data_IF_567238955163
#
_entry.id   IF_567238955163
#
_cell.length_a   1.000
_cell.length_b   1.000
_cell.length_c   1.000
_cell.angle_alpha   90.00
_cell.angle_beta   90.00
_cell.angle_gamma   90.00
#
_symmetry.space_group_name_H-M   'P 1'
#
loop_
_entity.id
_entity.type
_entity.pdbx_description
1 polymer ?
#
# COMPACT_ATOMS: atom_id res chain seq x y z
N UNK A 1 25.64 -2.11 8.57
CA UNK A 1 25.56 -2.53 9.56
C UNK A 1 24.21 -1.92 10.50
N UNK A 2 22.89 -2.14 10.43
CA UNK A 2 22.00 -1.76 10.88
C UNK A 2 22.52 -0.74 12.25
N UNK A 3 22.15 0.16 12.67
CA UNK A 3 22.43 0.98 13.79
C UNK A 3 21.44 0.48 15.27
N UNK A 4 22.43 -0.37 15.84
CA UNK A 4 22.07 -1.24 16.72
C UNK A 4 20.69 -0.76 17.45
N UNK A 5 21.09 0.91 18.03
CA UNK A 5 19.96 1.58 18.36
C UNK A 5 19.00 1.54 18.17
N UNK A 6 18.62 1.97 16.89
CA UNK A 6 17.17 2.28 16.11
C UNK A 6 15.94 1.20 15.84
N UNK A 7 17.26 -0.24 15.31
CA UNK A 7 16.32 -1.34 15.75
C UNK A 7 15.66 -1.91 16.77
N UNK A 8 16.45 -1.38 18.34
CA UNK A 8 16.15 -1.57 19.29
C UNK A 8 14.90 -0.83 20.16
N UNK A 9 15.20 0.62 19.47
CA UNK A 9 13.92 2.15 19.80
C UNK A 9 12.54 0.82 19.22
N UNK A 10 12.58 0.97 18.13
CA UNK A 10 11.61 0.29 17.01
C UNK A 10 11.27 -0.91 17.95
N UNK A 11 11.58 -1.89 17.82
CA UNK A 11 11.24 -3.40 18.60
C UNK A 11 10.68 -2.88 20.05
N UNK A 12 11.95 -2.22 20.90
CA UNK A 12 10.81 -1.84 22.42
C UNK A 12 9.73 -0.85 22.17
N UNK A 13 9.29 -0.06 21.52
CA UNK A 13 7.92 0.75 21.34
C UNK A 13 7.22 0.12 20.79
N UNK A 14 7.70 -1.11 19.65
CA UNK A 14 6.22 -2.30 19.48
C UNK A 14 6.05 -3.22 20.87
N UNK A 15 6.64 -3.45 21.20
CA UNK A 15 6.43 -4.55 22.13
C UNK A 15 5.49 -3.33 23.43
N UNK A 16 5.64 -2.69 23.20
CA UNK A 16 5.69 -1.88 24.79
C UNK A 16 4.06 -1.62 24.47
N UNK A 17 3.83 -1.39 22.85
CA UNK A 17 2.05 -1.07 22.41
C UNK A 17 1.32 -2.71 22.53
N UNK A 18 2.41 -3.21 22.36
CA UNK A 18 1.50 -5.23 22.50
C UNK A 18 1.28 -5.41 23.86
N UNK A 19 2.39 -5.20 24.41
CA UNK A 19 2.43 -5.55 26.24
C UNK A 19 1.14 -4.71 27.36
N UNK A 20 1.26 -3.61 26.44
CA UNK A 20 0.31 -2.59 27.73
C UNK A 20 -1.21 -2.96 27.66
N UNK A 21 -1.17 -3.58 26.50
CA UNK A 21 -2.93 -3.97 25.85
C UNK A 21 -2.99 -5.66 25.84
N UNK A 22 -1.96 -6.43 26.16
CA UNK A 22 -1.78 -8.10 26.68
C UNK A 22 -2.61 -7.86 27.70
N UNK A 23 -1.76 -7.11 28.88
CA UNK A 23 -2.16 -7.13 30.20
C UNK A 23 -3.51 -6.18 30.58
N UNK A 24 -4.38 -5.45 29.61
CA UNK A 24 -5.38 -5.47 30.05
C UNK A 24 -6.67 -6.41 29.77
N UNK A 25 -6.45 -6.91 28.96
CA UNK A 25 -6.81 -8.26 27.87
C UNK A 25 -7.05 -9.28 28.72
N UNK A 26 -6.12 -9.79 29.30
CA UNK A 26 -6.07 -11.56 30.49
C UNK A 26 -7.38 -11.38 31.23
N UNK A 27 -7.54 -10.21 32.09
CA UNK A 27 -8.97 -10.21 32.88
C UNK A 27 -10.38 -10.40 32.26
N UNK A 28 -10.55 -10.51 30.91
CA UNK A 28 -11.45 -10.79 30.03
C UNK A 28 -11.61 -12.29 29.41
N UNK A 29 -10.63 -12.94 29.56
CA UNK A 29 -10.05 -14.39 29.10
C UNK A 29 -10.56 -14.91 29.89
N UNK A 30 -10.70 -15.16 31.17
CA UNK A 30 -11.26 -16.30 32.43
C UNK A 30 -12.81 -16.16 32.26
N UNK A 31 -13.41 -15.32 32.62
CA UNK A 31 -14.68 -14.77 32.17
C UNK A 31 -15.55 -15.71 30.70
N UNK A 32 -14.55 -16.34 30.13
CA UNK A 32 -15.58 -16.36 28.37
C UNK A 32 -15.19 -18.45 28.20
N UNK A 33 -14.49 -18.58 29.66
CA UNK A 33 -13.79 -20.31 29.39
C UNK A 33 -14.86 -20.91 29.82
N UNK A 34 -16.04 -20.38 30.59
CA UNK A 34 -16.87 -21.68 31.36
C UNK A 34 -18.63 -21.61 30.43
N UNK A 35 -18.09 -21.15 29.27
CA UNK A 35 -19.67 -21.03 28.13
C UNK A 35 -19.25 -21.95 27.22
N UNK A 36 -18.73 -23.17 26.54
CA UNK A 36 -19.19 -23.52 25.35
C UNK A 36 -18.90 -24.64 25.14
N UNK A 37 -19.88 -25.82 25.00
CA UNK A 37 -20.15 -26.89 24.52
C UNK A 37 -21.11 -26.10 23.16
N UNK A 38 -20.81 -25.21 22.18
CA UNK A 38 -21.01 -24.93 20.62
C UNK A 38 -20.44 -26.17 19.95
N UNK A 39 -21.46 -26.51 19.54
CA UNK A 39 -21.26 -27.44 18.11
C UNK A 39 -20.59 -26.67 17.13
N UNK A 40 -18.96 -27.23 16.88
CA UNK A 40 -18.10 -26.49 16.34
C UNK A 40 -18.60 -26.76 14.84
N UNK A 41 -19.41 -25.56 14.39
CA UNK A 41 -19.76 -25.57 13.16
C UNK A 41 -18.50 -25.74 12.11
N UNK A 42 -19.06 -27.05 11.48
CA UNK A 42 -17.91 -27.49 10.62
C UNK A 42 -17.69 -26.41 9.26
N UNK A 43 -17.22 -26.05 9.64
CA UNK A 43 -16.23 -24.66 8.02
C UNK A 43 -15.48 -25.27 6.96
N UNK A 44 -16.52 -25.58 5.84
CA UNK A 44 -15.40 -25.95 4.67
C UNK A 44 -14.86 -24.51 3.99
N UNK A 45 -13.85 -25.03 3.54
CA UNK A 45 -12.84 -23.96 2.94
C UNK A 45 -13.57 -23.35 1.68
N UNK A 46 -13.30 -22.27 1.47
CA UNK A 46 -14.11 -21.83 0.13
C UNK A 46 -13.31 -20.87 -0.55
N UNK A 47 -12.98 -20.59 -1.35
CA UNK A 47 -12.70 -19.72 -2.65
C UNK A 47 -13.04 -18.86 -3.41
N UNK A 48 -13.39 -17.35 -3.30
CA UNK A 48 -14.04 -16.38 -3.95
C UNK A 48 -12.62 -15.58 -4.82
N UNK A 49 -13.10 -15.89 -6.21
CA UNK A 49 -12.16 -15.25 -7.43
C UNK A 49 -12.30 -13.98 -7.41
N UNK A 50 -11.95 -12.94 -7.21
CA UNK A 50 -12.14 -11.43 -8.28
C UNK A 50 -11.04 -11.19 -9.23
N UNK A 51 -11.54 -10.98 -10.07
CA UNK A 51 -10.71 -9.77 -11.16
C UNK A 51 -10.60 -9.05 -11.86
N UNK A 52 -9.79 -8.26 -11.94
CA UNK A 52 -9.72 -6.77 -12.68
C UNK A 52 -9.24 -6.09 -14.12
N UNK A 53 -9.38 -6.13 -14.74
CA UNK A 53 -9.12 -5.55 -16.08
C UNK A 53 -9.41 -3.92 -16.02
N UNK A 54 -7.76 -3.64 -16.40
CA UNK A 54 -7.65 -2.17 -16.81
C UNK A 54 -7.07 -1.87 -18.07
N UNK A 55 -7.89 -0.81 -19.17
CA UNK A 55 -6.62 -0.37 -20.24
C UNK A 55 -6.87 1.18 -19.94
N UNK A 56 -5.67 1.17 -20.42
CA UNK A 56 -4.95 2.60 -20.59
C UNK A 56 -4.30 2.84 -21.98
N UNK A 57 -5.08 3.93 -22.38
CA UNK A 57 -5.05 4.76 -23.17
C UNK A 57 -4.14 6.33 -22.76
N UNK A 58 -3.44 6.64 -23.41
CA UNK A 58 -2.59 8.10 -22.79
C UNK A 58 -1.47 8.30 -23.71
N UNK A 59 -0.99 9.75 -23.46
CA UNK A 59 0.18 10.40 -24.44
C UNK A 59 1.06 11.04 -23.24
N UNK A 60 2.39 11.49 -23.45
CA UNK A 60 2.67 12.97 -22.80
C UNK A 60 3.03 13.69 -24.10
N UNK A 61 3.29 14.96 -23.60
CA UNK A 61 3.69 16.07 -24.51
C UNK A 61 5.84 16.12 -24.39
N UNK A 62 5.98 15.92 -25.15
CA UNK A 62 7.79 16.68 -25.22
C UNK A 62 8.69 15.21 -24.81
N UNK A 63 7.83 13.78 -25.27
CA UNK A 63 8.65 12.39 -25.18
C UNK A 63 9.71 12.65 -26.10
N UNK A 64 11.15 12.36 -26.00
CA UNK A 64 12.10 12.18 -26.96
C UNK A 64 11.92 10.95 -28.19
N UNK A 65 10.87 10.07 -27.73
CA UNK A 65 10.49 9.20 -28.60
C UNK A 65 9.00 9.56 -29.38
N UNK A 66 9.04 9.97 -30.48
CA UNK A 66 7.79 10.33 -31.50
C UNK A 66 6.39 10.73 -30.73
N UNK A 67 5.82 11.76 -30.64
CA UNK A 67 4.62 11.50 -30.40
C UNK A 67 3.98 10.43 -30.22
N UNK A 68 3.73 9.38 -29.48
CA UNK A 68 3.06 8.37 -29.79
C UNK A 68 2.20 8.19 -28.72
N UNK A 69 0.83 7.60 -28.87
CA UNK A 69 -0.26 7.05 -28.01
C UNK A 69 0.07 6.06 -27.36
N UNK A 70 0.36 5.87 -26.32
CA UNK A 70 0.42 4.75 -25.90
C UNK A 70 -0.58 4.00 -25.11
N UNK A 71 -0.72 2.44 -25.43
CA UNK A 71 -2.19 1.64 -24.96
C UNK A 71 -1.61 0.28 -24.12
N UNK A 72 -1.61 0.35 -23.10
CA UNK A 72 -1.46 -0.42 -21.79
C UNK A 72 -2.28 -1.49 -21.67
N UNK A 73 -2.30 -2.59 -20.86
CA UNK A 73 -2.73 -2.94 -20.31
C UNK A 73 -2.59 -3.80 -18.70
N UNK A 74 -3.56 -4.28 -17.76
CA UNK A 74 -3.35 -5.19 -16.83
C UNK A 74 -4.56 -5.88 -16.15
N UNK A 75 -4.27 -7.49 -16.14
CA UNK A 75 -5.00 -7.69 -15.76
C UNK A 75 -4.67 -8.47 -14.36
N UNK A 76 -5.36 -8.32 -13.65
CA UNK A 76 -5.53 -8.93 -12.26
C UNK A 76 -6.55 -9.96 -11.74
N UNK A 77 -6.18 -11.34 -11.40
CA UNK A 77 -6.78 -12.61 -10.57
C UNK A 77 -6.48 -12.30 -9.23
N UNK A 78 -7.29 -12.39 -8.15
CA UNK A 78 -7.42 -12.86 -6.99
C UNK A 78 -8.07 -14.03 -6.47
N UNK A 79 -7.33 -15.14 -5.57
CA UNK A 79 -7.91 -15.93 -5.14
C UNK A 79 -8.14 -15.63 -3.39
N UNK A 80 -8.76 -15.40 -3.02
CA UNK A 80 -9.26 -15.36 -1.28
C UNK A 80 -9.58 -16.76 -1.02
N UNK A 81 -8.53 -17.56 -0.43
CA UNK A 81 -9.26 -19.12 0.11
C UNK A 81 -9.18 -18.83 1.64
N UNK A 82 -10.53 -19.23 2.10
CA UNK A 82 -10.82 -19.56 3.36
C UNK A 82 -10.81 -20.91 3.97
N UNK A 83 -10.31 -21.26 5.22
CA UNK A 83 -9.72 -23.10 5.59
C UNK A 83 -10.77 -23.00 6.94
N UNK A 84 -11.19 -21.86 7.56
CA UNK A 84 -11.38 -21.36 8.72
C UNK A 84 -12.75 -20.50 8.96
N UNK A 85 -12.74 -19.53 8.31
CA UNK A 85 -13.87 -18.86 8.20
C UNK A 85 -12.59 -17.18 8.74
N UNK A 86 -11.99 -17.65 9.80
CA UNK A 86 -11.21 -16.50 10.04
C UNK A 86 -9.62 -15.63 9.14
N UNK A 87 -9.57 -16.80 8.37
CA UNK A 87 -8.25 -16.76 7.56
C UNK A 87 -8.58 -16.58 6.05
N UNK A 88 -6.97 -16.01 5.75
CA UNK A 88 -7.44 -15.96 4.12
C UNK A 88 -5.85 -15.99 3.38
N UNK A 89 -5.92 -17.04 2.72
CA UNK A 89 -5.19 -17.13 2.05
C UNK A 89 -5.38 -16.44 0.64
N UNK A 90 -4.18 -15.48 0.44
CA UNK A 90 -4.43 -14.74 -0.81
C UNK A 90 -3.18 -15.28 -1.99
N UNK A 91 -3.86 -15.26 -2.99
CA UNK A 91 -2.93 -15.69 -4.18
C UNK A 91 -3.48 -14.56 -4.84
N UNK A 92 -2.73 -13.97 -5.80
CA UNK A 92 -3.04 -12.90 -7.00
C UNK A 92 -1.96 -12.96 -7.89
N UNK A 93 -2.68 -13.63 -9.19
CA UNK A 93 -1.94 -13.32 -10.49
C UNK A 93 -2.09 -11.89 -11.19
N UNK A 94 -1.46 -11.95 -12.27
CA UNK A 94 -0.98 -10.26 -12.93
C UNK A 94 0.03 -10.44 -14.04
N UNK A 95 -0.90 -10.24 -15.22
CA UNK A 95 0.07 -9.49 -16.11
C UNK A 95 -0.33 -8.44 -16.56
N UNK A 96 0.46 -7.79 -17.46
CA UNK A 96 0.27 -6.41 -18.05
C UNK A 96 1.37 -6.10 -18.54
N UNK A 97 1.16 -5.23 -20.15
CA UNK A 97 2.10 -4.68 -21.60
C UNK A 97 3.22 -3.48 -20.58
N UNK A 98 2.74 -2.54 -19.47
CA UNK A 98 3.08 -1.37 -19.05
C UNK A 98 4.73 -1.68 -18.62
N UNK A 99 5.51 -2.46 -19.25
CA UNK A 99 6.94 -2.66 -18.47
C UNK A 99 7.43 -1.02 -19.09
N UNK A 100 7.42 -0.80 -20.37
CA UNK A 100 8.51 0.18 -21.34
C UNK A 100 7.25 1.24 -21.69
N UNK A 101 6.26 1.59 -20.92
CA UNK A 101 5.04 2.79 -20.55
C UNK A 101 5.46 3.85 -20.47
N UNK A 102 5.98 5.06 -21.20
CA UNK A 102 6.47 6.26 -20.89
C UNK A 102 5.50 6.54 -20.11
N UNK A 103 3.98 6.44 -19.51
CA UNK A 103 3.18 7.37 -18.97
C UNK A 103 3.46 7.04 -17.33
N UNK A 104 3.96 6.10 -16.83
CA UNK A 104 4.77 5.55 -15.61
C UNK A 104 3.37 5.46 -14.58
N UNK A 105 2.60 5.16 -15.02
CA UNK A 105 1.15 5.40 -13.88
C UNK A 105 1.01 3.84 -13.14
N UNK A 106 0.99 4.27 -11.42
CA UNK A 106 0.84 3.52 -10.51
C UNK A 106 -0.34 2.43 -10.71
N UNK A 107 -1.45 2.79 -11.81
CA UNK A 107 -2.12 1.76 -11.96
C UNK A 107 -1.95 0.71 -13.09
N UNK A 108 -0.58 0.92 -13.59
CA UNK A 108 -0.33 -0.25 -14.50
C UNK A 108 0.33 -1.18 -14.36
N UNK A 109 0.19 -2.20 -15.26
CA UNK A 109 1.18 -3.47 -14.76
C UNK A 109 2.39 -3.27 -15.21
N UNK A 110 3.51 -3.69 -14.72
CA UNK A 110 5.03 -3.87 -15.41
C UNK A 110 5.68 -5.12 -15.20
N UNK A 111 4.62 -5.87 -15.27
CA UNK A 111 5.10 -7.37 -15.07
C UNK A 111 4.90 -8.33 -16.53
N UNK A 112 4.73 -8.00 -17.49
CA UNK A 112 4.94 -8.29 -18.48
C UNK A 112 3.27 -9.25 -19.14
N UNK A 113 3.53 -9.44 -20.24
CA UNK A 113 2.38 -10.46 -20.78
C UNK A 113 2.26 -11.82 -20.36
N UNK A 114 3.17 -12.33 -19.52
CA UNK A 114 3.17 -13.61 -18.87
C UNK A 114 2.31 -13.19 -17.34
N UNK A 115 1.35 -14.29 -17.61
CA UNK A 115 0.48 -14.30 -16.34
C UNK A 115 1.20 -14.84 -14.86
N UNK A 116 1.69 -14.01 -14.22
CA UNK A 116 3.06 -14.06 -12.85
C UNK A 116 2.34 -14.21 -11.52
N UNK A 117 2.63 -15.12 -10.72
CA UNK A 117 2.01 -14.76 -9.63
C UNK A 117 2.61 -13.16 -8.49
N UNK A 118 2.03 -12.39 -8.68
CA UNK A 118 2.59 -11.09 -7.93
C UNK A 118 2.19 -10.96 -6.21
N UNK A 119 1.40 -12.12 -5.70
CA UNK A 119 1.62 -12.28 -4.34
C UNK A 119 0.37 -13.51 -4.00
N UNK A 120 1.43 -13.93 -3.19
CA UNK A 120 1.13 -15.58 -1.98
C UNK A 120 1.87 -15.07 -0.81
N UNK A 121 0.43 -15.32 -0.26
CA UNK A 121 0.72 -14.88 1.70
C UNK A 121 -0.74 -15.55 2.42
N UNK A 122 -0.23 -16.03 4.07
CA UNK A 122 -1.35 -16.50 4.13
C UNK A 122 -1.47 -15.43 5.52
N UNK A 123 -2.80 -14.82 5.83
CA UNK A 123 -2.95 -14.06 6.52
C UNK A 123 -4.29 -14.94 7.83
N UNK A 124 -4.16 -14.85 9.08
CA UNK A 124 -4.60 -15.31 10.03
C UNK A 124 -5.25 -14.37 11.63
N UNK A 125 -6.32 -14.42 11.72
CA UNK A 125 -6.77 -13.28 12.81
C UNK A 125 -6.49 -14.33 14.22
N UNK A 126 -5.73 -13.68 15.04
CA UNK A 126 -6.13 -14.58 16.61
C UNK A 126 -7.48 -13.89 17.40
N UNK A 127 -7.60 -12.75 17.05
CA UNK A 127 -9.48 -12.07 17.75
C UNK A 127 -9.57 -11.00 16.43
N UNK A 128 -10.26 -9.88 16.84
CA UNK A 128 -11.01 -9.14 16.35
C UNK A 128 -10.11 -7.86 15.60
N UNK A 129 -8.89 -7.69 16.76
CA UNK A 129 -7.96 -6.34 16.50
C UNK A 129 -6.60 -6.90 15.70
N UNK A 130 -6.51 -8.39 16.02
CA UNK A 130 -4.83 -9.06 15.81
C UNK A 130 -5.20 -10.28 14.77
N UNK A 131 -3.84 -9.61 13.81
CA UNK A 131 -3.34 -10.46 13.06
C UNK A 131 -2.02 -10.78 12.49
N UNK A 132 -1.99 -11.79 12.09
CA UNK A 132 -0.63 -12.07 11.31
C UNK A 132 -0.73 -12.53 10.02
N UNK A 133 0.20 -12.48 9.73
CA UNK A 133 0.84 -12.54 8.03
C UNK A 133 1.83 -13.25 7.79
N UNK A 134 2.09 -14.56 6.95
CA UNK A 134 3.49 -14.98 6.30
C UNK A 134 3.44 -15.43 4.65
N UNK A 135 4.65 -15.29 4.08
CA UNK A 135 4.21 -15.92 2.79
C UNK A 135 5.31 -15.59 1.76
N UNK A 136 5.95 -16.76 0.86
CA UNK A 136 6.58 -16.10 0.32
C UNK A 136 6.88 -14.83 -0.95
N UNK A 137 5.76 -14.25 -0.96
CA UNK A 137 5.76 -13.62 -1.93
C UNK A 137 4.83 -12.24 -1.94
N UNK A 138 5.35 -11.28 -1.32
CA UNK A 138 4.92 -10.00 -0.43
C UNK A 138 5.08 -8.60 -0.40
N UNK A 139 4.55 -7.91 -1.06
CA UNK A 139 4.65 -6.43 -1.08
C UNK A 139 5.05 -5.78 0.65
N UNK A 140 5.76 -4.90 0.60
CA UNK A 140 5.91 -4.31 1.62
C UNK A 140 5.04 -3.55 2.42
N UNK A 141 3.98 -3.06 2.23
CA UNK A 141 2.87 -2.45 2.59
C UNK A 141 1.83 -3.39 2.91
N UNK A 142 1.99 -4.58 3.10
CA UNK A 142 0.73 -6.21 3.11
C UNK A 142 1.02 -6.52 4.49
N UNK A 143 0.29 -6.03 5.18
CA UNK A 143 0.14 -6.06 6.79
C UNK A 143 0.70 -5.43 7.48
N UNK A 144 0.54 -4.03 7.44
CA UNK A 144 0.73 -3.05 8.30
C UNK A 144 -0.45 -2.01 8.43
N UNK A 145 -0.56 -2.11 9.82
CA UNK A 145 -2.23 -1.91 10.75
C UNK A 145 -2.55 -0.74 10.05
N UNK A 146 -1.78 0.53 10.11
CA UNK A 146 -2.38 2.00 9.63
C UNK A 146 -2.75 2.53 8.64
N UNK A 147 -3.47 3.64 8.65
CA UNK A 147 -3.71 4.26 7.13
C UNK A 147 -3.15 5.31 7.34
N UNK A 148 -2.61 5.22 6.53
CA UNK A 148 -1.79 6.56 6.08
C UNK A 148 -2.50 7.60 5.50
N UNK A 149 -2.95 7.12 4.57
CA UNK A 149 -3.70 8.02 3.66
C UNK A 149 -5.05 8.47 3.26
N UNK A 150 -6.14 9.39 3.44
CA UNK A 150 -7.44 9.37 2.55
C UNK A 150 -7.47 9.45 0.72
N UNK A 151 -6.26 9.82 0.52
CA UNK A 151 -6.13 9.97 -0.92
C UNK A 151 -5.56 8.54 -1.80
N UNK A 152 -6.45 8.41 -2.70
CA UNK A 152 -6.58 7.12 -4.07
C UNK A 152 -4.89 7.31 -4.61
N UNK A 153 -3.56 6.96 -3.92
CA UNK A 153 -2.11 7.23 -4.54
C UNK A 153 -1.78 6.49 -5.46
N UNK A 154 -2.62 5.27 -5.77
CA UNK A 154 -2.72 4.50 -6.96
C UNK A 154 -3.11 4.70 -8.28
N UNK A 155 -3.01 5.54 -8.68
CA UNK A 155 -4.01 6.17 -9.81
C UNK A 155 -3.48 6.50 -10.94
N UNK A 156 -2.46 7.65 -10.51
CA UNK A 156 -1.03 8.50 -11.44
C UNK A 156 -0.20 8.20 -10.91
N UNK A 157 1.10 9.46 -10.41
CA UNK A 157 2.23 9.41 -10.86
C UNK A 157 2.77 9.21 -8.87
N UNK A 158 1.94 9.69 -8.32
CA UNK A 158 2.45 10.56 -6.72
C UNK A 158 1.96 9.17 -5.46
N UNK A 159 2.69 8.75 -5.05
CA UNK A 159 2.79 7.97 -3.92
C UNK A 159 3.73 8.44 -2.57
N UNK A 160 2.84 8.58 -1.17
CA UNK A 160 3.22 9.62 -0.24
C UNK A 160 4.11 8.76 0.79
N UNK A 161 4.05 7.30 0.38
CA UNK A 161 4.64 6.14 1.10
C UNK A 161 5.53 5.36 0.74
N UNK A 162 6.45 5.63 -0.53
CA UNK A 162 6.97 4.87 -1.06
C UNK A 162 8.40 4.02 -0.90
N UNK A 163 8.84 4.88 0.20
CA UNK A 163 10.18 4.37 0.92
C UNK A 163 9.83 3.90 2.09
N UNK A 164 9.19 3.87 3.25
CA UNK A 164 8.81 3.40 4.66
C UNK A 164 8.06 2.20 4.51
N UNK A 165 7.08 1.97 3.27
CA UNK A 165 6.34 1.24 3.08
C UNK A 165 6.90 0.03 2.01
N UNK A 166 7.93 0.11 0.99
CA UNK A 166 8.37 -0.31 -0.05
C UNK A 166 9.63 -1.44 0.44
N UNK A 167 9.38 -2.92 0.13
CA UNK A 167 10.66 -3.71 0.73
C UNK A 167 10.81 -4.43 -0.29
N UNK A 168 10.25 -4.37 -1.58
CA UNK A 168 9.80 -4.45 -2.66
C UNK A 168 9.09 -5.82 -2.55
N UNK A 169 9.23 -7.04 -3.32
CA UNK A 169 8.25 -8.30 -3.26
C UNK A 169 9.24 -9.46 -3.05
N UNK A 170 8.84 -10.02 -2.11
CA UNK A 170 9.55 -11.21 -1.50
C UNK A 170 9.06 -11.77 -0.29
N UNK A 171 9.80 -12.93 0.14
CA UNK A 171 8.81 -13.51 1.41
C UNK A 171 9.07 -12.33 3.01
N UNK A 172 8.01 -12.56 3.44
CA UNK A 172 7.84 -11.85 4.95
C UNK A 172 6.92 -12.50 6.17
N UNK A 173 7.41 -12.20 7.09
CA UNK A 173 6.40 -12.35 8.20
C UNK A 173 5.83 -11.17 8.81
N UNK A 174 4.90 -10.76 9.45
CA UNK A 174 4.58 -9.43 9.97
C UNK A 174 3.37 -9.91 11.09
N UNK A 175 3.33 -9.03 12.21
CA UNK A 175 2.25 -9.21 13.06
C UNK A 175 1.40 -7.78 12.97
N UNK A 176 0.24 -7.50 13.41
CA UNK A 176 -0.64 -6.01 13.06
C UNK A 176 -1.49 -6.45 13.75
N UNK A 177 -1.57 -5.43 15.09
CA UNK A 177 -2.82 -4.61 15.40
C UNK A 177 -3.69 -3.07 14.90
N UNK A 178 -5.04 -3.69 14.62
CA UNK A 178 -5.88 -3.02 14.16
C UNK A 178 -6.96 -2.82 14.51
N UNK A 179 -7.42 -1.34 14.77
CA UNK A 179 -8.55 -0.80 15.73
C UNK A 179 -9.16 0.69 14.46
N UNK A 180 -10.72 0.27 14.47
CA UNK A 180 -11.47 1.15 13.66
C UNK A 180 -11.09 2.33 14.16
N UNK A 181 -11.10 2.25 15.18
CA UNK A 181 -10.87 4.25 15.96
C UNK A 181 -10.20 3.47 17.20
N UNK A 182 -8.68 4.31 17.06
CA UNK A 182 -8.09 3.87 18.15
C UNK A 182 -6.22 4.03 17.64
N UNK A 183 -4.90 3.27 17.95
CA UNK A 183 -4.62 2.98 18.11
C UNK A 183 -4.19 2.06 17.47
N UNK A 184 -2.88 1.87 16.37
CA UNK A 184 -2.57 0.91 15.36
C UNK A 184 -1.62 0.45 15.38
N UNK A 185 -0.98 -0.76 15.47
CA UNK A 185 0.27 -0.67 15.32
C UNK A 185 0.95 -2.01 14.32
N UNK A 186 2.18 -2.10 13.75
CA UNK A 186 2.76 -3.49 12.95
C UNK A 186 3.81 -3.68 12.91
N UNK A 187 4.60 -4.52 12.86
CA UNK A 187 5.81 -5.22 12.81
C UNK A 187 6.19 -6.15 11.81
N UNK A 188 6.98 -6.36 10.79
CA UNK A 188 6.69 -6.99 9.71
C UNK A 188 8.35 -7.40 9.23
N UNK A 189 8.76 -8.22 8.80
CA UNK A 189 10.09 -8.67 8.57
C UNK A 189 9.81 -9.07 7.10
N UNK A 190 10.37 -8.47 6.25
CA UNK A 190 10.04 -8.74 5.06
C UNK A 190 11.59 -8.26 4.15
N UNK A 191 11.56 -9.69 2.26
CA UNK A 191 12.69 -9.50 1.90
C UNK A 191 12.71 -8.99 0.66
N UNK A 192 12.79 -8.10 0.10
CA UNK A 192 13.25 -7.97 -1.51
C UNK A 192 13.59 -9.13 -2.27
N UNK A 193 13.89 -9.68 -2.35
CA UNK A 193 14.56 -11.26 -2.98
C UNK A 193 13.60 -12.20 -2.49
N UNK A 194 13.70 -13.56 -3.44
CA UNK A 194 13.39 -14.80 -2.61
C UNK A 194 14.60 -15.45 -2.13
N UNK A 195 15.88 -15.09 -2.66
CA UNK A 195 17.54 -15.35 -2.05
C UNK A 195 17.09 -14.08 -0.61
N UNK A 196 17.51 -14.93 0.82
CA UNK A 196 17.74 -14.26 1.81
C UNK A 196 19.32 -13.40 2.29
N UNK A 197 19.45 -12.56 2.19
CA UNK A 197 20.52 -12.17 2.76
C UNK A 197 20.82 -10.68 3.57
N UNK A 198 21.44 -10.36 4.14
CA UNK A 198 21.52 -9.45 5.33
C UNK A 198 21.24 -8.47 4.30
N UNK A 199 21.70 -7.74 3.10
CA UNK A 199 21.07 -7.00 2.23
C UNK A 199 19.92 -7.03 1.78
N UNK A 200 19.05 -7.62 1.93
CA UNK A 200 17.86 -7.63 1.38
C UNK A 200 16.10 -7.81 2.58
N UNK A 201 17.00 -7.82 3.45
CA UNK A 201 16.02 -7.80 4.67
C UNK A 201 15.86 -6.60 5.20
N UNK A 202 14.06 -6.55 5.33
CA UNK A 202 13.43 -4.99 5.63
C UNK A 202 13.01 -5.08 6.95
N UNK A 203 12.90 -4.50 8.04
CA UNK A 203 12.32 -4.27 8.99
C UNK A 203 11.59 -2.96 9.18
N UNK A 204 10.39 -3.42 8.94
CA UNK A 204 9.19 -2.19 8.73
C UNK A 204 8.29 -2.12 10.16
N UNK A 205 8.57 -0.88 10.83
CA UNK A 205 7.85 -0.71 12.06
C UNK A 205 6.36 0.28 11.65
N UNK A 206 5.21 0.30 12.17
CA UNK A 206 4.08 1.25 11.55
C UNK A 206 3.41 1.14 13.13
N UNK A 207 3.10 2.61 13.67
CA UNK A 207 2.45 3.10 14.68
C UNK A 207 1.74 3.64 14.04
N UNK A 208 0.06 4.02 14.41
CA UNK A 208 -1.00 4.74 13.62
C UNK A 208 -2.00 5.15 14.72
N UNK A 209 -2.78 6.20 14.81
CA UNK A 209 -4.31 6.26 14.98
C UNK A 209 -4.68 6.46 14.04
N UNK A 210 -6.26 6.30 14.44
CA UNK A 210 -7.67 6.68 13.19
C UNK A 210 -8.57 7.14 14.81
N UNK A 211 -8.89 8.32 14.91
CA UNK A 211 -10.05 8.84 15.36
C UNK A 211 -11.21 9.40 14.56
N UNK A 212 -12.51 9.02 14.30
CA UNK A 212 -13.56 9.28 13.66
C UNK A 212 -13.30 9.68 12.05
N UNK A 213 -12.82 10.82 11.97
CA UNK A 213 -12.39 11.56 10.52
C UNK A 213 -11.15 11.99 10.54
N UNK A 214 -9.99 11.33 11.54
CA UNK A 214 -8.60 12.01 10.83
C UNK A 214 -7.75 10.79 11.21
N UNK A 215 -6.78 10.53 11.21
CA UNK A 215 -6.11 9.35 10.99
C UNK A 215 -4.24 10.07 10.67
N UNK A 216 -3.63 9.22 11.07
CA UNK A 216 -2.43 9.19 10.98
C UNK A 216 -1.20 8.07 11.27
N UNK A 217 -0.16 8.10 10.70
CA UNK A 217 1.29 7.04 10.48
C UNK A 217 2.11 7.49 11.02
N UNK A 218 3.25 7.09 11.23
CA UNK A 218 4.60 6.97 11.45
C UNK A 218 4.92 5.58 11.42
N UNK A 219 5.80 5.45 10.47
CA UNK A 219 6.68 4.35 9.89
C UNK A 219 7.77 4.41 9.22
N UNK A 220 8.55 3.18 9.68
CA UNK A 220 10.10 3.52 9.42
C UNK A 220 9.95 1.90 8.72
N UNK A 221 11.34 2.01 7.70
CA UNK A 221 11.65 0.62 7.13
C UNK A 221 13.04 0.87 7.13
N UNK A 222 13.93 -0.24 7.92
CA UNK A 222 15.42 -0.40 8.13
C UNK A 222 16.19 -1.34 7.78
N UNK A 223 17.10 -1.43 6.49
CA UNK A 223 17.56 -2.51 6.26
C UNK A 223 19.10 -1.90 6.06
N UNK A 224 19.84 -2.90 5.04
CA UNK A 224 21.50 -2.50 5.30
C UNK A 224 21.49 -1.29 4.79
N UNK A 225 21.15 -1.17 3.73
CA UNK A 225 21.60 -0.38 2.29
C UNK A 225 20.74 1.17 2.74
N UNK A 226 19.86 1.49 3.44
CA UNK A 226 19.32 2.96 3.69
C UNK A 226 18.47 2.51 5.25
N UNK A 227 18.20 3.24 5.80
CA UNK A 227 16.91 3.92 6.83
C UNK A 227 16.01 4.98 6.41
N UNK A 228 14.70 4.58 5.96
CA UNK A 228 13.64 5.20 5.70
C UNK A 228 12.67 5.72 6.89
N UNK A 229 12.14 7.41 7.32
CA UNK A 229 10.83 6.97 8.09
C UNK A 229 9.88 8.07 7.22
N UNK A 230 8.81 7.83 7.92
CA UNK A 230 7.64 8.73 6.93
C UNK A 230 7.13 9.23 8.22
N UNK A 231 6.07 10.17 7.83
CA UNK A 231 4.72 10.40 8.64
C UNK A 231 3.70 10.66 7.75
N UNK A 232 2.92 10.08 7.71
CA UNK A 232 1.52 10.56 7.12
C UNK A 232 0.61 11.01 8.05
N UNK A 233 -0.62 11.51 7.08
CA UNK A 233 -1.86 11.90 7.85
C UNK A 233 -2.89 12.28 7.09
N UNK A 234 -4.37 12.25 7.61
CA UNK A 234 -5.38 12.83 6.63
C UNK A 234 -6.66 13.33 7.48
N UNK A 235 -7.12 14.41 6.78
CA UNK A 235 -8.88 14.65 7.49
C UNK A 235 -9.70 14.30 6.74
N UNK A 236 -10.94 13.78 6.77
CA UNK A 236 -12.11 13.19 6.31
C UNK A 236 -13.12 13.95 7.28
N UNK A 237 -13.77 15.54 6.33
CA UNK A 237 -14.95 16.12 6.63
C UNK A 237 -15.71 15.56 5.86
N UNK A 238 -16.99 15.82 6.65
CA UNK A 238 -17.84 15.30 6.39
C UNK A 238 -18.50 15.82 4.99
N UNK A 239 -18.35 16.93 4.71
CA UNK A 239 -19.21 17.65 3.69
C UNK A 239 -17.98 18.66 2.36
N UNK A 240 -16.69 18.25 2.87
CA UNK A 240 -15.84 18.91 1.83
C UNK A 240 -15.16 17.62 1.46
N UNK A 241 -14.15 18.22 0.48
CA UNK A 241 -12.61 17.42 -0.05
C UNK A 241 -11.72 16.53 1.74
N UNK A 242 -11.58 15.32 1.74
CA UNK A 242 -10.63 15.14 2.46
C UNK A 242 -9.13 15.30 2.02
N UNK A 243 -8.51 15.71 2.74
CA UNK A 243 -7.07 16.16 2.86
C UNK A 243 -5.89 15.52 3.73
N UNK A 244 -5.21 14.94 1.96
CA UNK A 244 -3.89 14.33 2.91
C UNK A 244 -2.79 15.08 2.66
N UNK A 245 -1.64 14.22 3.39
CA UNK A 245 -0.08 15.47 3.82
C UNK A 245 0.51 14.05 4.31
N UNK A 246 2.09 13.56 3.38
CA UNK A 246 3.13 12.94 3.77
C UNK A 246 4.67 13.42 3.54
N UNK A 247 5.07 12.70 4.27
CA UNK A 247 6.29 13.10 4.47
C UNK A 247 7.49 12.63 4.59
N UNK A 248 8.80 11.51 4.12
CA UNK A 248 9.31 10.67 3.96
C UNK A 248 10.78 11.11 4.16
N UNK A 249 11.96 10.54 4.55
CA UNK A 249 13.28 10.63 4.81
C UNK A 249 13.63 9.58 4.35
N UNK A 250 14.79 8.89 3.08
CA UNK A 250 15.91 7.43 3.39
C UNK A 250 16.61 8.27 3.27
N UNK A 251 17.73 7.49 4.20
CA UNK A 251 19.13 8.07 4.30
C UNK A 251 19.37 6.45 3.63
N UNK A 252 20.84 6.87 3.48
CA UNK A 252 21.44 5.95 1.76
C UNK A 252 22.94 5.42 3.06
N UNK A 253 22.96 4.56 3.06
CA UNK A 253 24.43 4.32 3.61
C UNK A 253 25.26 5.49 2.97
N UNK A 254 25.58 5.49 1.77
CA UNK A 254 26.16 6.39 0.65
C UNK A 254 25.79 8.06 1.31
N UNK A 255 25.47 7.88 2.38
CA UNK A 255 25.47 9.26 2.65
C UNK A 255 24.03 10.52 2.31
N UNK A 256 23.94 9.75 1.21
CA UNK A 256 22.72 10.36 0.81
C UNK A 256 21.30 10.72 1.04
N UNK A 257 20.73 11.75 1.41
CA UNK A 257 19.13 12.00 1.51
C UNK A 257 18.07 11.74 1.03
N UNK A 258 17.43 11.10 0.70
CA UNK A 258 16.24 11.30 -0.46
C UNK A 258 14.96 11.59 0.61
N UNK A 259 13.98 12.74 -0.04
CA UNK A 259 13.09 13.02 0.94
C UNK A 259 11.29 12.55 -0.56
N UNK A 260 10.77 12.68 0.44
CA UNK A 260 9.42 12.45 -0.64
C UNK A 260 8.30 13.00 0.56
N UNK A 261 7.26 13.50 -0.82
CA UNK A 261 6.39 14.11 0.38
C UNK A 261 5.01 14.25 -0.47
N UNK A 262 3.88 14.44 -0.15
CA UNK A 262 2.46 14.42 -1.46
C UNK A 262 1.85 14.93 -0.15
N UNK A 263 1.02 16.37 -0.54
CA UNK A 263 -0.16 16.91 -0.34
C UNK A 263 -1.20 16.41 -1.61
N UNK A 264 -2.45 16.34 -0.89
CA UNK A 264 -3.42 15.57 -1.66
C UNK A 264 -5.18 16.10 -1.34
N UNK A 265 -5.72 15.96 -1.82
CA UNK A 265 -7.36 16.50 -1.80
C UNK A 265 -7.75 15.25 -2.60
N UNK A 266 -9.12 15.24 -2.09
CA UNK A 266 -10.08 13.78 -2.58
C UNK A 266 -11.55 14.05 -2.28
N UNK A 267 -12.03 14.43 -3.32
CA UNK A 267 -14.04 14.47 -2.36
C UNK A 267 -14.50 12.94 -3.15
N UNK A 268 -15.58 12.25 -2.47
CA UNK A 268 -16.54 11.40 -3.02
C UNK A 268 -17.45 11.89 -3.46
N UNK A 269 -18.44 12.09 -4.53
CA UNK A 269 -19.52 12.44 -5.29
C UNK A 269 -20.43 11.08 -5.33
N UNK A 270 -21.74 11.45 -5.89
CA UNK A 270 -22.72 10.20 -5.88
C UNK A 270 -22.07 9.05 -6.71
N UNK A 271 -21.53 9.46 -7.81
CA UNK A 271 -20.87 8.21 -8.87
C UNK A 271 -19.57 8.38 -9.00
N UNK A 272 -19.04 9.20 -8.86
CA UNK A 272 -17.54 9.48 -8.86
C UNK A 272 -16.40 10.30 -7.87
N UNK A 273 -15.50 10.13 -8.10
CA UNK A 273 -14.64 10.56 -7.01
C UNK A 273 -13.44 11.36 -7.97
N UNK A 274 -12.69 12.63 -7.13
CA UNK A 274 -12.21 13.48 -7.44
C UNK A 274 -11.25 13.76 -7.07
N UNK A 275 -9.46 13.23 -7.05
CA UNK A 275 -8.95 13.61 -6.83
C UNK A 275 -7.61 14.36 -7.71
N UNK A 276 -7.07 15.61 -6.41
CA UNK A 276 -5.62 16.50 -7.04
C UNK A 276 -4.79 16.39 -5.92
N UNK A 277 -3.43 16.45 -6.40
CA UNK A 277 -2.04 16.06 -5.29
C UNK A 277 -1.07 16.96 -6.50
N UNK A 278 0.20 17.41 -5.10
CA UNK A 278 1.17 17.61 -5.58
C UNK A 278 2.11 17.02 -4.38
N UNK A 279 3.42 16.83 -4.80
CA UNK A 279 4.30 16.09 -4.10
C UNK A 279 6.21 15.89 -5.01
N UNK A 280 6.48 14.90 -4.20
CA UNK A 280 7.57 14.28 -5.16
C UNK A 280 7.26 13.29 -5.60
N UNK A 281 7.82 13.01 -6.81
CA UNK A 281 7.61 11.90 -7.90
C UNK A 281 9.03 10.90 -7.91
N UNK A 282 9.19 10.03 -7.71
CA UNK A 282 10.33 8.81 -8.32
C UNK A 282 11.74 9.27 -7.32
N UNK A 283 12.35 8.79 -6.79
CA UNK A 283 13.65 8.87 -6.26
C UNK A 283 14.37 9.99 -6.22
N UNK A 284 14.08 10.78 -7.38
CA UNK A 284 14.82 12.68 -7.50
C UNK A 284 14.29 13.29 -6.94
N UNK A 285 13.49 13.32 -6.03
CA UNK A 285 13.03 14.35 -5.42
C UNK A 285 12.24 15.76 -6.41
N UNK A 286 11.98 15.16 -7.86
CA UNK A 286 11.12 15.88 -8.92
C UNK A 286 9.98 16.29 -8.33
N UNK A 287 9.17 16.91 -8.46
CA UNK A 287 7.90 17.85 -7.94
C UNK A 287 7.14 16.96 -9.52
N UNK A 288 5.95 16.54 -9.17
CA UNK A 288 4.99 16.44 -9.75
C UNK A 288 3.56 17.08 -9.23
N UNK A 289 2.74 17.41 -10.53
CA UNK A 289 1.54 17.42 -10.34
C UNK A 289 0.75 16.27 -10.71
N UNK A 290 -0.98 15.86 -10.39
CA UNK A 290 -1.68 15.34 -10.67
C UNK A 290 -3.28 15.48 -10.36
N UNK A 291 -4.06 14.86 -11.53
CA UNK A 291 -5.52 15.23 -11.48
C UNK A 291 -6.08 13.87 -11.75
N UNK A 292 -6.96 13.38 -11.13
CA UNK A 292 -7.56 12.11 -11.70
C UNK A 292 -9.31 12.38 -11.32
N UNK A 293 -10.14 11.57 -12.37
CA UNK A 293 -11.70 11.52 -11.83
C UNK A 293 -11.77 10.10 -12.22
N UNK A 294 -12.17 9.22 -11.16
CA UNK A 294 -12.80 7.57 -10.95
C UNK A 294 -14.33 8.04 -11.02
N UNK A 295 -15.25 7.46 -12.37
CA UNK A 295 -16.50 8.00 -12.19
C UNK A 295 -16.91 6.64 -12.94
N UNK A 296 -17.90 5.69 -11.94
CA UNK A 296 -18.63 4.89 -12.13
C UNK A 296 -19.82 4.43 -12.85
N UNK A 297 -19.72 3.82 -14.05
CA UNK A 297 -20.89 3.86 -15.19
C UNK A 297 -21.59 2.98 -14.55
N UNK A 298 -21.05 1.91 -14.26
CA UNK A 298 -21.58 0.31 -13.43
C UNK A 298 -20.87 0.19 -12.28
N UNK A 299 -21.34 -0.80 -11.35
CA UNK A 299 -20.90 -1.36 -10.48
C UNK A 299 -19.24 -1.79 -10.56
N UNK A 300 -19.74 -2.62 -11.89
CA UNK A 300 -18.45 -3.73 -12.24
C UNK A 300 -17.37 -3.00 -13.47
N UNK A 301 -17.97 -1.25 -14.11
CA UNK A 301 -17.58 -0.72 -14.79
C UNK A 301 -17.03 1.03 -14.27
N UNK A 302 -15.68 1.13 -14.57
CA UNK A 302 -15.08 2.68 -14.00
C UNK A 302 -14.81 3.34 -15.45
N UNK A 303 -14.22 4.64 -15.57
CA UNK A 303 -13.70 5.30 -16.61
C UNK A 303 -12.50 6.49 -15.06
N UNK A 304 -11.34 6.44 -15.30
CA UNK A 304 -10.51 7.38 -14.93
C UNK A 304 -9.67 7.96 -15.56
N UNK A 305 -10.06 9.29 -16.38
CA UNK A 305 -9.06 10.07 -16.86
C UNK A 305 -8.06 10.78 -15.63
N UNK A 306 -6.65 10.48 -16.38
CA UNK A 306 -6.08 11.05 -15.88
C UNK A 306 -4.90 12.54 -16.24
N UNK A 307 -4.93 13.37 -15.68
CA UNK A 307 -3.68 14.45 -16.06
C UNK A 307 -2.73 14.98 -15.12
N UNK A 308 -1.54 14.74 -15.46
CA UNK A 308 -0.38 14.84 -15.08
C UNK A 308 0.71 15.87 -15.13
N UNK A 309 1.16 16.68 -14.73
CA UNK A 309 2.87 17.43 -14.90
C UNK A 309 3.67 16.76 -14.13
N UNK A 310 4.88 16.40 -15.00
CA UNK A 310 6.10 16.40 -13.77
C UNK A 310 7.45 16.48 -14.71
N UNK A 311 7.83 16.75 -13.83
CA UNK A 311 9.80 16.96 -13.86
C UNK A 311 10.52 15.95 -14.80
N UNK A 312 11.03 16.33 -15.63
CA UNK A 312 11.70 15.08 -16.53
C UNK A 312 13.67 15.41 -16.11
N UNK A 313 14.39 14.63 -16.67
CA UNK A 313 15.62 14.59 -16.41
C UNK A 313 16.35 15.56 -16.89
N UNK A 314 15.72 16.95 -18.05
CA UNK A 314 16.15 17.49 -18.27
C UNK A 314 16.14 19.00 -17.64
N UNK A 315 15.24 18.58 -16.23
CA UNK A 315 14.21 19.96 -15.87
C UNK A 315 13.15 20.31 -16.59
N UNK A 316 12.95 19.99 -17.57
CA UNK A 316 12.08 20.32 -18.37
C UNK A 316 10.49 19.47 -17.94
N UNK A 317 8.89 19.84 -17.99
CA UNK A 317 7.97 19.51 -17.89
C UNK A 317 7.37 18.88 -18.63
N UNK A 318 6.94 17.72 -18.01
CA UNK A 318 5.87 16.73 -19.18
C UNK A 318 4.80 16.82 -18.70
N UNK A 319 3.90 16.88 -20.00
CA UNK A 319 2.50 16.80 -19.50
C UNK A 319 1.86 15.50 -20.51
N UNK A 320 1.17 14.90 -18.92
CA UNK A 320 0.70 13.87 -19.42
C UNK A 320 -0.48 13.30 -19.29
N UNK A 321 -1.51 13.11 -20.42
CA UNK A 321 -2.72 12.93 -20.30
C UNK A 321 -3.25 11.28 -20.20
N UNK A 322 -4.32 10.21 -19.76
CA UNK A 322 -4.88 9.03 -19.95
C UNK A 322 -5.92 9.16 -19.94
N UNK A 323 -6.74 8.22 -20.37
CA UNK A 323 -8.13 7.79 -19.99
C UNK A 323 -7.89 6.00 -19.68
N UNK A 324 -7.78 5.77 -19.11
CA UNK A 324 -8.45 4.14 -17.79
C UNK A 324 -9.69 4.00 -17.82
N UNK A 325 -9.49 2.61 -18.24
CA UNK A 325 -10.90 1.80 -18.49
C UNK A 325 -10.92 0.38 -17.18
N UNK A 326 -11.65 0.37 -16.48
CA UNK A 326 -11.41 -0.62 -15.28
C UNK A 326 -12.92 -1.40 -15.36
N UNK A 327 -13.02 -2.70 -15.27
CA UNK A 327 -13.75 -3.88 -15.48
C UNK A 327 -13.43 -5.05 -13.78
N UNK A 328 -14.17 -5.07 -13.27
CA UNK A 328 -14.43 -5.79 -12.16
C UNK A 328 -15.12 -6.72 -11.99
N UNK A 329 -14.40 -8.06 -12.31
CA UNK A 329 -15.48 -9.30 -12.04
C UNK A 329 -15.32 -10.64 -11.00
#
# INVERSE_FOLDING_TARGET
MIKKKTLLVSIFFFLQVFFLDAYGSSKKVDEKINSEDKLEKKYFPTTNVKGSLFFTIGALSESTSSESLHFTYENKIRLNTSFKGTDNLLTVFESGNALDSPLMLDLQSKKGDNLKISTLMYKFQFDDEYEAIIGPKMFGYQGLAGKSTAYNERIAILDGSNYTTSSGIGPGIGISKRKKNGLNASFKIASDSSQIDNESIHFISQIGLTKNNFGGTITTNLNKKFEAYGIATFYRPKNFPSISASIEYKDMDSGKTIKNWVLALQQALQNKKIGIAVGTYNSEEKIGYEGWSEINISDKFKIIPVFFVRENYQLSHELGFSINTKFNF
#
